data_IF_588418788223
#
_entry.id   IF_588418788223
#
_cell.length_a   1.000
_cell.length_b   1.000
_cell.length_c   1.000
_cell.angle_alpha   90.00
_cell.angle_beta   90.00
_cell.angle_gamma   90.00
#
_symmetry.space_group_name_H-M   'P 1'
#
loop_
_entity.id
_entity.type
_entity.pdbx_description
1 polymer ?
#
# COMPACT_ATOMS: atom_id res chain seq x y z
N UNK A 1 -25.07 -6.71 -16.08
CA UNK A 1 -24.43 -7.09 -17.50
C UNK A 1 -23.37 -7.58 -18.01
N UNK A 2 -22.58 -8.25 -16.50
CA UNK A 2 -21.35 -8.67 -17.05
C UNK A 2 -21.25 -10.05 -16.55
N UNK A 3 -20.53 -10.61 -17.53
CA UNK A 3 -20.15 -12.29 -17.42
C UNK A 3 -19.03 -12.84 -17.72
N UNK A 4 -18.09 -13.37 -17.19
CA UNK A 4 -16.57 -14.38 -17.38
C UNK A 4 -17.11 -15.21 -18.79
N UNK A 5 -16.22 -14.72 -20.30
CA UNK A 5 -16.78 -15.60 -21.41
C UNK A 5 -15.77 -16.57 -21.53
N UNK A 6 -15.59 -17.40 -22.59
CA UNK A 6 -14.60 -18.88 -23.20
C UNK A 6 -13.71 -18.60 -23.27
N UNK A 7 -13.54 -17.44 -23.54
CA UNK A 7 -11.51 -16.85 -23.89
C UNK A 7 -10.89 -16.63 -22.69
N UNK A 8 -11.70 -16.31 -21.68
CA UNK A 8 -11.30 -15.96 -20.17
C UNK A 8 -11.71 -14.55 -19.93
N UNK A 9 -12.12 -13.45 -20.80
CA UNK A 9 -12.13 -12.54 -20.44
C UNK A 9 -13.46 -12.21 -19.61
N UNK A 10 -13.55 -10.99 -19.40
CA UNK A 10 -14.87 -10.28 -18.30
C UNK A 10 -15.49 -9.37 -19.36
N UNK A 11 -16.76 -9.79 -19.82
CA UNK A 11 -17.45 -8.64 -21.03
C UNK A 11 -18.97 -8.72 -20.62
N UNK A 12 -18.99 -7.08 -21.02
CA UNK A 12 -20.60 -6.66 -20.83
C UNK A 12 -21.54 -7.16 -22.18
N UNK A 13 -22.76 -6.81 -21.89
CA UNK A 13 -24.10 -7.47 -22.68
C UNK A 13 -23.59 -6.85 -24.03
N UNK A 14 -22.59 -5.83 -24.36
CA UNK A 14 -22.39 -5.44 -25.40
C UNK A 14 -21.65 -5.64 -26.11
N UNK A 15 -20.76 -6.84 -25.72
CA UNK A 15 -19.27 -7.32 -26.34
C UNK A 15 -18.00 -6.68 -25.78
N UNK A 16 -18.10 -5.38 -25.30
CA UNK A 16 -17.43 -4.94 -24.86
C UNK A 16 -15.99 -5.64 -23.88
N UNK A 17 -14.90 -5.41 -23.81
CA UNK A 17 -14.01 -6.39 -22.47
C UNK A 17 -13.85 -5.31 -21.12
N UNK A 18 -14.31 -5.56 -20.39
CA UNK A 18 -13.71 -4.78 -19.07
C UNK A 18 -13.12 -5.27 -18.46
N UNK A 19 -12.64 -6.26 -18.63
CA UNK A 19 -11.29 -7.20 -18.26
C UNK A 19 -10.29 -8.33 -18.87
N UNK A 20 -9.39 -7.95 -19.04
CA UNK A 20 -8.32 -9.75 -19.38
C UNK A 20 -8.78 -10.67 -19.23
N UNK A 21 -8.74 -10.68 -18.12
CA UNK A 21 -9.06 -11.90 -16.82
C UNK A 21 -9.70 -11.78 -15.65
N UNK A 22 -10.66 -12.74 -15.14
CA UNK A 22 -11.56 -12.45 -13.85
C UNK A 22 -10.72 -12.43 -13.06
N UNK A 23 -10.55 -11.40 -11.77
CA UNK A 23 -9.90 -11.39 -10.75
C UNK A 23 -8.63 -11.23 -11.08
N UNK A 24 -7.68 -10.56 -12.07
CA UNK A 24 -6.82 -10.49 -12.65
C UNK A 24 -6.02 -12.05 -12.86
N UNK A 25 -6.16 -13.23 -12.00
CA UNK A 25 -5.47 -13.81 -12.36
C UNK A 25 -6.52 -15.26 -12.94
N UNK A 26 -7.53 -14.95 -13.06
CA UNK A 26 -8.81 -15.93 -13.90
C UNK A 26 -9.03 -17.52 -12.60
N UNK A 27 -9.04 -16.90 -11.33
CA UNK A 27 -9.20 -17.79 -10.20
C UNK A 27 -10.55 -17.52 -10.17
N UNK A 28 -10.75 -18.71 -9.54
CA UNK A 28 -12.33 -18.39 -8.54
C UNK A 28 -12.04 -17.85 -7.24
N UNK A 29 -13.03 -17.16 -6.78
CA UNK A 29 -12.80 -16.63 -5.36
C UNK A 29 -13.00 -17.56 -4.56
N UNK A 30 -13.89 -18.64 -4.94
CA UNK A 30 -14.33 -19.85 -3.65
C UNK A 30 -13.39 -20.42 -3.09
N UNK A 31 -12.47 -20.32 -3.96
CA UNK A 31 -11.50 -21.66 -4.04
C UNK A 31 -9.97 -21.06 -3.35
N UNK A 32 -9.99 -19.96 -3.28
CA UNK A 32 -9.15 -18.92 -2.39
C UNK A 32 -8.69 -19.29 -0.72
N UNK A 33 -7.73 -19.30 0.11
CA UNK A 33 -7.62 -19.06 0.97
C UNK A 33 -6.58 -17.91 1.26
N UNK A 34 -6.28 -17.30 2.57
CA UNK A 34 -5.65 -16.45 3.25
C UNK A 34 -4.30 -17.37 3.63
N UNK A 35 -3.61 -17.07 2.72
CA UNK A 35 -1.52 -17.86 2.89
C UNK A 35 -0.53 -17.08 3.15
N UNK A 36 0.75 -16.83 3.56
CA UNK A 36 1.43 -15.89 3.67
C UNK A 36 2.71 -16.26 2.73
N UNK A 37 3.30 -15.47 2.35
CA UNK A 37 4.69 -15.43 1.64
C UNK A 37 5.71 -15.64 2.51
N UNK A 38 6.84 -16.53 2.24
CA UNK A 38 7.85 -17.03 3.69
C UNK A 38 9.22 -16.20 3.40
N UNK A 39 9.28 -15.03 2.05
CA UNK A 39 10.18 -14.99 1.55
C UNK A 39 9.96 -13.27 1.62
N UNK A 40 9.06 -12.58 2.06
CA UNK A 40 8.47 -10.97 2.05
C UNK A 40 9.52 -10.16 2.95
N UNK A 41 8.51 -11.06 4.57
CA UNK A 41 9.41 -10.94 5.80
C UNK A 41 10.68 -10.49 6.36
N UNK A 42 11.54 -11.54 6.15
CA UNK A 42 13.41 -12.39 6.47
C UNK A 42 14.02 -11.10 6.27
N UNK A 43 14.77 -10.65 6.59
CA UNK A 43 16.08 -10.25 6.57
C UNK A 43 16.69 -10.89 5.15
N UNK A 44 17.69 -10.04 5.12
CA UNK A 44 18.53 -10.77 3.56
C UNK A 44 19.39 -11.82 4.26
N UNK A 45 19.84 -11.66 5.77
CA UNK A 45 20.54 -12.76 6.37
C UNK A 45 20.05 -14.09 6.54
N UNK A 46 18.73 -13.73 7.48
CA UNK A 46 17.82 -15.06 7.54
C UNK A 46 17.32 -15.75 6.07
N UNK A 47 16.89 -14.84 5.24
CA UNK A 47 16.83 -15.33 3.82
C UNK A 47 17.68 -16.21 3.30
N UNK A 48 18.89 -16.03 3.18
CA UNK A 48 20.36 -17.07 2.70
C UNK A 48 20.31 -18.36 3.24
N UNK A 49 20.05 -17.74 5.06
CA UNK A 49 20.05 -19.01 5.81
C UNK A 49 18.89 -20.21 5.28
N UNK A 50 17.99 -19.67 5.30
CA UNK A 50 16.59 -20.17 5.04
C UNK A 50 16.37 -20.88 3.88
N UNK A 51 16.75 -20.05 2.60
CA UNK A 51 16.44 -20.53 1.26
C UNK A 51 17.45 -21.09 0.32
N UNK A 52 18.90 -20.57 0.73
CA UNK A 52 20.09 -21.35 -0.20
C UNK A 52 20.23 -22.24 0.47
N UNK A 53 20.37 -23.28 -0.45
CA UNK A 53 21.00 -24.40 -0.21
C UNK A 53 22.47 -24.99 -0.41
N UNK A 54 23.36 -24.91 0.68
CA UNK A 54 24.58 -25.23 0.44
C UNK A 54 25.27 -27.32 0.48
N UNK A 55 25.13 -27.35 -0.40
CA UNK A 55 25.39 -29.12 -0.22
C UNK A 55 27.21 -29.33 -0.50
N UNK A 56 27.98 -28.03 0.20
CA UNK A 56 29.43 -28.25 0.26
C UNK A 56 29.44 -29.24 1.50
N UNK A 57 29.01 -29.30 2.59
CA UNK A 57 28.93 -29.63 3.80
C UNK A 57 28.38 -31.30 3.93
N UNK A 58 29.38 -32.22 3.61
CA UNK A 58 28.86 -33.48 3.61
C UNK A 58 28.20 -34.11 4.56
N UNK A 59 28.47 -33.76 6.17
CA UNK A 59 28.20 -34.61 7.27
C UNK A 59 26.41 -33.77 7.77
N UNK A 60 26.33 -32.55 7.21
CA UNK A 60 24.87 -32.11 6.75
C UNK A 60 24.41 -32.50 5.74
N UNK A 61 24.35 -33.28 5.04
CA UNK A 61 23.79 -33.78 3.90
C UNK A 61 23.28 -35.62 4.18
N UNK A 62 24.70 -35.95 5.13
CA UNK A 62 24.57 -37.48 5.70
C UNK A 62 23.11 -37.25 6.73
N UNK A 63 22.99 -35.96 7.54
CA UNK A 63 21.69 -36.06 8.37
C UNK A 63 20.44 -35.96 7.46
N UNK A 64 20.59 -35.11 6.17
CA UNK A 64 19.45 -35.08 5.79
C UNK A 64 18.82 -35.92 4.87
N UNK A 65 19.80 -36.52 3.83
CA UNK A 65 19.23 -37.63 3.11
C UNK A 65 20.00 -39.05 3.09
N UNK A 66 19.22 -39.75 2.34
CA UNK A 66 19.61 -40.95 2.63
C UNK A 66 21.13 -41.38 1.64
N UNK A 67 22.12 -42.11 2.00
CA UNK A 67 23.08 -42.83 1.55
C UNK A 67 23.53 -42.24 0.13
N UNK A 68 22.28 -42.99 -0.72
CA UNK A 68 22.17 -43.18 -1.68
C UNK A 68 22.14 -41.77 -2.57
N UNK A 69 21.35 -41.02 -1.98
CA UNK A 69 21.42 -39.80 -2.83
C UNK A 69 22.16 -38.95 -2.61
N UNK A 70 23.09 -38.46 -1.12
CA UNK A 70 24.14 -38.16 -1.01
C UNK A 70 25.24 -38.37 -2.27
N UNK A 71 25.75 -39.72 -2.49
CA UNK A 71 26.44 -40.00 -3.58
C UNK A 71 26.14 -39.47 -4.82
N UNK A 72 24.83 -39.59 -5.22
CA UNK A 72 24.58 -38.86 -6.42
C UNK A 72 24.72 -37.35 -6.57
N UNK A 73 24.55 -36.36 -5.10
CA UNK A 73 24.71 -35.25 -5.16
C UNK A 73 26.13 -34.94 -5.34
N UNK A 74 27.14 -35.95 -4.73
CA UNK A 74 28.25 -36.04 -4.94
C UNK A 74 28.97 -35.73 -6.01
N UNK A 75 28.59 -37.22 -6.66
CA UNK A 75 29.43 -37.44 -7.91
C UNK A 75 28.68 -36.38 -9.39
N UNK A 76 27.85 -35.54 -9.14
CA UNK A 76 26.89 -34.51 -9.95
C UNK A 76 27.74 -33.58 -10.16
N UNK A 77 28.86 -32.92 -10.92
CA UNK A 77 29.06 -31.72 -10.88
C UNK A 77 27.60 -30.36 -11.45
N UNK A 78 26.62 -31.20 -12.22
CA UNK A 78 25.33 -30.32 -12.52
C UNK A 78 24.77 -29.92 -11.23
N UNK A 79 24.52 -30.82 -10.21
CA UNK A 79 23.79 -30.11 -9.33
C UNK A 79 24.03 -28.79 -8.18
N UNK A 80 25.13 -28.78 -8.66
CA UNK A 80 25.37 -27.28 -7.77
C UNK A 80 25.18 -25.73 -8.55
N UNK A 81 25.08 -26.05 -9.94
CA UNK A 81 24.78 -25.30 -11.09
C UNK A 81 23.22 -25.25 -10.69
N UNK A 82 22.34 -26.40 -11.11
CA UNK A 82 20.81 -26.12 -10.45
C UNK A 82 20.47 -25.63 -9.42
N UNK A 83 20.55 -25.86 -8.33
CA UNK A 83 20.54 -24.90 -7.16
C UNK A 83 20.89 -23.59 -6.95
N UNK A 84 22.13 -23.13 -7.57
CA UNK A 84 22.19 -22.12 -7.80
C UNK A 84 21.59 -21.28 -9.20
N UNK A 85 20.91 -21.97 -9.56
CA UNK A 85 19.94 -21.33 -10.37
C UNK A 85 18.56 -20.96 -9.65
N UNK A 86 18.22 -22.09 -8.78
CA UNK A 86 16.84 -22.11 -7.96
C UNK A 86 16.94 -20.64 -6.80
N UNK A 87 18.31 -20.68 -6.56
CA UNK A 87 18.90 -19.45 -5.82
C UNK A 87 18.90 -18.40 -6.07
N UNK A 88 19.24 -17.84 -7.37
CA UNK A 88 18.82 -16.72 -8.16
C UNK A 88 17.35 -16.33 -8.60
N UNK A 89 16.33 -17.11 -9.00
CA UNK A 89 15.35 -17.10 -9.13
C UNK A 89 14.14 -16.53 -7.92
N UNK A 90 14.70 -17.21 -7.25
CA UNK A 90 14.34 -17.06 -5.69
C UNK A 90 14.50 -15.19 -5.24
N UNK A 91 15.80 -15.06 -5.16
CA UNK A 91 16.14 -13.49 -5.14
C UNK A 91 15.90 -12.96 -6.05
N UNK A 92 15.65 -13.19 -7.40
CA UNK A 92 15.15 -12.10 -8.26
C UNK A 92 13.42 -12.28 -7.85
N UNK A 93 12.28 -13.22 -7.73
CA UNK A 93 11.60 -13.12 -7.38
C UNK A 93 11.25 -12.16 -5.63
N UNK A 94 12.00 -12.38 -5.18
CA UNK A 94 11.89 -11.93 -4.08
C UNK A 94 12.02 -10.13 -4.00
N UNK A 95 12.81 -9.50 -4.87
CA UNK A 95 13.05 -8.40 -5.43
C UNK A 95 11.65 -7.64 -6.07
N UNK A 96 10.91 -8.51 -6.94
CA UNK A 96 9.98 -8.62 -7.69
C UNK A 96 8.62 -8.23 -6.41
N UNK A 97 8.08 -9.03 -5.59
CA UNK A 97 7.67 -8.80 -4.78
C UNK A 97 7.57 -8.04 -3.39
N UNK A 98 8.81 -7.39 -3.62
CA UNK A 98 8.99 -6.22 -2.93
C UNK A 98 8.65 -4.94 -3.31
N UNK A 99 8.96 -4.95 -4.64
CA UNK A 99 8.27 -4.01 -5.85
C UNK A 99 6.94 -4.09 -5.29
N UNK A 100 6.51 -5.00 -5.67
CA UNK A 100 4.69 -5.40 -5.42
C UNK A 100 3.92 -4.93 -4.04
N UNK A 101 4.77 -5.66 -2.83
CA UNK A 101 4.28 -5.28 -1.81
C UNK A 101 5.19 -4.26 -1.02
N UNK A 102 5.22 -2.86 -0.85
CA UNK A 102 6.02 -1.76 -0.44
C UNK A 102 5.60 -2.03 1.14
N UNK A 103 4.60 -2.00 1.15
CA UNK A 103 4.22 -1.91 2.85
C UNK A 103 4.63 -3.41 3.82
N UNK A 104 5.45 -4.35 2.70
CA UNK A 104 5.71 -5.49 3.72
C UNK A 104 4.97 -6.61 4.14
N UNK A 105 3.27 -6.72 3.81
CA UNK A 105 2.49 -7.48 4.14
C UNK A 105 2.79 -8.61 3.25
N UNK A 106 3.17 -9.57 4.15
CA UNK A 106 3.32 -10.95 3.66
C UNK A 106 2.09 -12.10 3.92
N UNK A 107 0.90 -11.38 4.15
CA UNK A 107 -0.17 -12.12 3.95
C UNK A 107 -0.88 -11.62 2.11
N UNK A 108 -1.32 -13.15 2.06
CA UNK A 108 -1.77 -12.95 0.25
C UNK A 108 -2.92 -13.98 0.26
N UNK A 109 -3.92 -13.90 -0.50
CA UNK A 109 -4.91 -14.55 -0.90
C UNK A 109 -4.92 -15.61 -1.91
N UNK A 110 -4.69 -16.69 -2.36
CA UNK A 110 -4.19 -17.62 -3.43
C UNK A 110 -4.93 -19.03 -3.25
N UNK A 111 -5.30 -19.50 -4.29
CA UNK A 111 -5.52 -21.10 -4.05
C UNK A 111 -4.89 -22.09 -3.58
N UNK A 112 -5.23 -22.91 -3.35
CA UNK A 112 -4.29 -24.16 -3.36
C UNK A 112 -3.13 -23.89 -1.53
N UNK A 113 -4.11 -24.22 -0.40
CA UNK A 113 -3.04 -23.74 0.39
C UNK A 113 -2.06 -24.75 1.03
N UNK A 114 -0.89 -24.01 0.47
CA UNK A 114 -0.14 -25.40 0.88
C UNK A 114 0.93 -25.96 1.42
N UNK A 115 0.30 -25.04 2.54
CA UNK A 115 0.51 -25.57 3.62
C UNK A 115 0.23 -26.52 4.15
N UNK A 116 -1.20 -26.73 4.44
CA UNK A 116 -2.27 -28.00 4.45
C UNK A 116 -1.74 -28.82 3.58
N UNK A 117 -1.64 -29.12 2.38
CA UNK A 117 -1.22 -30.12 1.49
C UNK A 117 0.02 -30.64 1.43
N UNK A 118 1.34 -29.99 2.24
CA UNK A 118 2.56 -30.41 2.54
C UNK A 118 1.90 -31.63 3.73
N UNK A 119 0.86 -30.52 4.59
CA UNK A 119 0.70 -31.67 5.82
C UNK A 119 0.02 -33.06 5.54
N UNK A 120 -1.27 -32.70 4.71
CA UNK A 120 -1.97 -33.66 3.98
C UNK A 120 -1.24 -34.78 3.52
N UNK A 121 0.23 -34.45 2.61
CA UNK A 121 0.93 -35.52 2.29
C UNK A 121 1.45 -36.26 3.04
N UNK A 122 2.57 -35.71 4.23
CA UNK A 122 3.04 -36.37 5.27
C UNK A 122 2.09 -37.33 6.43
N UNK A 123 1.23 -36.76 6.03
CA UNK A 123 -0.11 -37.98 7.14
C UNK A 123 0.08 -39.17 6.10
N UNK A 124 -0.45 -38.72 4.66
CA UNK A 124 -0.80 -39.76 4.12
C UNK A 124 0.14 -40.72 3.95
N UNK A 125 1.69 -40.86 3.68
CA UNK A 125 3.06 -41.31 3.71
C UNK A 125 3.56 -41.30 4.43
N UNK A 126 3.12 -41.07 6.15
CA UNK A 126 3.64 -41.60 7.20
C UNK A 126 4.78 -40.82 7.69
N UNK A 127 5.74 -39.39 7.11
CA UNK A 127 6.67 -39.04 6.62
C UNK A 127 7.12 -38.72 8.21
N UNK A 128 8.42 -39.00 8.44
CA UNK A 128 8.97 -39.34 9.61
C UNK A 128 10.06 -37.90 9.70
N UNK A 129 10.26 -36.86 10.68
CA UNK A 129 10.68 -35.48 10.30
C UNK A 129 11.93 -35.76 10.39
N UNK A 130 12.31 -37.18 11.35
CA UNK A 130 13.74 -37.46 11.78
C UNK A 130 14.70 -38.31 10.91
N UNK A 131 13.82 -38.91 10.14
CA UNK A 131 14.28 -40.13 9.12
C UNK A 131 15.17 -39.19 8.06
N UNK A 132 15.86 -39.52 7.63
CA UNK A 132 16.32 -38.76 6.14
C UNK A 132 15.48 -39.18 4.80
N UNK A 133 15.57 -38.10 4.24
CA UNK A 133 14.78 -38.38 3.11
C UNK A 133 15.58 -38.82 1.57
N UNK A 134 14.42 -39.30 1.10
CA UNK A 134 14.87 -40.31 -0.09
C UNK A 134 15.06 -39.14 -1.65
N UNK A 135 14.40 -38.35 -0.93
CA UNK A 135 13.87 -37.05 -2.12
C UNK A 135 15.51 -36.33 -2.91
N UNK A 136 15.85 -36.93 -4.17
CA UNK A 136 17.04 -36.22 -4.14
C UNK A 136 16.17 -33.87 -5.24
N UNK A 137 17.42 -33.50 -4.59
CA UNK A 137 16.93 -32.07 -4.56
C UNK A 137 16.26 -31.52 -6.09
N UNK A 138 17.02 -32.24 -7.47
CA UNK A 138 17.00 -32.07 -8.45
C UNK A 138 15.94 -32.65 -9.09
N UNK A 139 15.21 -33.53 -8.44
CA UNK A 139 14.26 -34.25 -8.70
C UNK A 139 13.09 -33.04 -8.33
N UNK A 140 13.77 -32.35 -7.28
CA UNK A 140 12.24 -31.16 -6.61
C UNK A 140 12.11 -29.61 -7.43
N UNK A 141 13.67 -29.51 -8.10
CA UNK A 141 13.80 -28.01 -8.90
C UNK A 141 12.95 -29.00 -10.67
N UNK A 142 13.36 -29.71 -10.90
CA UNK A 142 12.82 -30.15 -11.92
C UNK A 142 10.92 -30.11 -12.08
N UNK A 143 10.55 -31.06 -10.99
CA UNK A 143 8.92 -30.95 -10.92
C UNK A 143 8.43 -29.75 -10.57
N UNK A 144 9.04 -28.79 -9.56
CA UNK A 144 8.59 -27.49 -9.23
C UNK A 144 8.41 -26.77 -10.82
N UNK A 145 9.19 -27.22 -11.40
CA UNK A 145 9.62 -26.47 -12.72
C UNK A 145 8.42 -26.63 -13.85
N UNK A 146 8.67 -28.19 -13.85
CA UNK A 146 7.15 -28.72 -14.69
C UNK A 146 5.73 -28.55 -14.45
N UNK A 147 5.91 -28.16 -13.07
CA UNK A 147 4.51 -28.10 -12.75
C UNK A 147 3.87 -26.39 -12.97
N UNK A 148 5.00 -25.64 -13.01
CA UNK A 148 5.30 -24.09 -13.28
C UNK A 148 4.85 -23.87 -14.57
N UNK A 149 5.62 -25.06 -15.41
CA UNK A 149 4.99 -25.08 -17.29
C UNK A 149 3.46 -25.22 -17.18
N UNK A 150 2.83 -26.22 -16.34
CA UNK A 150 1.55 -26.65 -16.54
C UNK A 150 0.93 -25.27 -15.98
N UNK A 151 0.77 -24.67 -15.05
CA UNK A 151 -0.06 -23.79 -14.56
C UNK A 151 -0.50 -22.41 -15.94
N UNK A 152 -1.18 -23.09 -16.77
CA UNK A 152 -1.49 -21.91 -17.92
C UNK A 152 -2.95 -21.18 -17.49
N UNK A 153 -3.25 -19.72 -17.72
CA UNK A 153 -4.52 -18.99 -17.25
C UNK A 153 -4.93 -18.28 -18.80
N UNK A 154 -3.45 -17.88 -19.36
CA UNK A 154 -3.41 -17.29 -20.53
C UNK A 154 -3.54 -18.66 -21.96
N UNK A 155 -4.06 -19.13 -22.53
CA UNK A 155 -3.57 -20.12 -23.50
C UNK A 155 -3.25 -18.89 -24.80
N UNK A 156 -2.05 -19.92 -25.17
CA UNK A 156 -1.64 -19.22 -26.42
C UNK A 156 0.09 -19.08 -26.59
N UNK A 157 0.85 -19.68 -27.50
CA UNK A 157 2.11 -20.16 -27.74
C UNK A 157 3.21 -18.75 -28.26
N UNK A 158 1.98 -17.80 -28.49
CA UNK A 158 2.68 -16.83 -29.10
C UNK A 158 3.47 -15.20 -27.76
N UNK A 159 4.48 -14.55 -28.45
CA UNK A 159 5.33 -14.09 -27.25
C UNK A 159 4.44 -13.28 -26.56
N UNK A 160 3.26 -13.00 -26.49
CA UNK A 160 2.78 -11.89 -25.95
C UNK A 160 1.81 -12.69 -25.05
N UNK A 161 0.39 -13.71 -25.24
CA UNK A 161 0.37 -14.83 -24.15
C UNK A 161 1.25 -15.11 -23.11
N UNK A 162 2.04 -15.76 -23.48
CA UNK A 162 3.62 -16.19 -22.79
C UNK A 162 3.62 -15.11 -21.77
N UNK A 163 3.90 -13.92 -22.00
CA UNK A 163 4.36 -13.30 -20.94
C UNK A 163 2.77 -12.58 -20.39
N UNK A 164 1.73 -12.82 -20.84
CA UNK A 164 0.26 -12.35 -20.35
C UNK A 164 0.14 -13.67 -19.26
N UNK A 165 0.16 -14.77 -19.17
CA UNK A 165 0.49 -15.72 -18.61
C UNK A 165 1.70 -15.70 -16.99
N UNK A 166 2.51 -15.84 -17.55
CA UNK A 166 3.52 -15.62 -16.78
C UNK A 166 3.20 -14.10 -15.50
N UNK A 167 3.25 -13.44 -16.25
CA UNK A 167 2.33 -12.03 -15.18
C UNK A 167 1.36 -12.80 -14.15
N UNK A 168 -0.04 -13.31 -14.81
CA UNK A 168 -1.55 -13.80 -14.06
C UNK A 168 -0.84 -14.46 -13.01
N UNK A 169 0.45 -15.53 -13.57
CA UNK A 169 0.41 -16.65 -12.34
C UNK A 169 1.84 -16.04 -11.21
N UNK A 170 2.56 -15.00 -11.82
CA UNK A 170 3.59 -14.09 -11.05
C UNK A 170 3.46 -14.57 -9.23
N UNK A 171 2.38 -14.57 -8.63
CA UNK A 171 2.34 -14.44 -7.38
C UNK A 171 2.29 -16.27 -6.98
N UNK A 172 1.54 -16.75 -7.48
CA UNK A 172 1.28 -17.98 -7.35
C UNK A 172 2.47 -18.90 -7.50
N UNK A 173 3.12 -18.88 -8.78
CA UNK A 173 4.48 -19.35 -8.85
C UNK A 173 5.70 -19.10 -7.98
N UNK A 174 5.60 -17.81 -7.49
CA UNK A 174 6.38 -17.31 -6.01
C UNK A 174 5.92 -18.00 -4.98
N UNK A 175 4.60 -18.20 -4.59
CA UNK A 175 4.00 -18.99 -3.44
C UNK A 175 5.12 -20.25 -3.71
N UNK A 176 4.51 -20.69 -4.68
CA UNK A 176 4.98 -22.64 -5.32
C UNK A 176 6.74 -22.65 -5.03
N UNK A 177 7.49 -21.55 -5.60
CA UNK A 177 8.56 -21.82 -5.33
C UNK A 177 9.55 -21.55 -4.01
N UNK A 178 9.07 -20.65 -3.01
CA UNK A 178 9.26 -20.61 -2.29
C UNK A 178 8.99 -21.56 -1.00
N UNK A 179 7.74 -22.09 -1.19
CA UNK A 179 7.21 -23.06 -0.59
C UNK A 179 7.87 -24.42 -0.94
N UNK A 180 8.04 -24.78 -1.68
CA UNK A 180 8.87 -26.07 -2.37
C UNK A 180 9.71 -25.77 -2.94
N UNK A 181 10.86 -25.27 -2.11
CA UNK A 181 12.42 -24.62 -2.52
C UNK A 181 12.95 -26.24 -1.92
N UNK A 182 13.84 -26.29 -2.56
CA UNK A 182 14.64 -27.94 -2.69
C UNK A 182 15.12 -28.04 -0.96
N UNK A 183 15.82 -26.96 -0.46
CA UNK A 183 16.16 -26.89 1.11
C UNK A 183 14.83 -26.77 2.09
N UNK A 184 13.65 -26.57 1.88
CA UNK A 184 12.70 -26.63 2.96
C UNK A 184 11.76 -27.89 2.81
N UNK A 185 11.59 -28.47 1.16
CA UNK A 185 11.08 -29.53 1.10
C UNK A 185 11.94 -30.79 1.82
N UNK A 186 13.88 -30.53 1.69
CA UNK A 186 14.35 -31.61 2.23
C UNK A 186 14.55 -31.19 4.02
N UNK A 187 14.50 -30.13 4.65
CA UNK A 187 14.87 -29.99 6.03
C UNK A 187 13.56 -29.98 7.02
N UNK A 188 12.72 -28.80 6.55
CA UNK A 188 11.26 -28.99 7.08
C UNK A 188 10.29 -29.77 6.76
N UNK A 189 10.31 -30.22 5.40
CA UNK A 189 8.92 -31.22 5.39
C UNK A 189 9.52 -32.00 5.27
N UNK A 190 10.81 -33.24 5.08
CA UNK A 190 11.21 -34.27 4.91
C UNK A 190 10.40 -34.90 4.39
N UNK A 191 10.11 -34.66 2.94
CA UNK A 191 8.96 -35.25 1.94
C UNK A 191 9.65 -36.75 1.76
N UNK A 192 9.27 -37.70 1.39
CA UNK A 192 9.63 -38.62 0.07
C UNK A 192 9.62 -38.43 -1.27
N UNK A 193 10.04 -39.00 -2.33
CA UNK A 193 9.74 -39.01 -3.77
C UNK A 193 8.31 -38.99 -3.72
N UNK A 194 7.78 -40.49 -3.66
CA UNK A 194 6.73 -41.04 -3.73
C UNK A 194 5.27 -39.31 -2.69
N UNK A 195 5.59 -38.75 -1.77
CA UNK A 195 4.86 -37.93 -1.23
C UNK A 195 4.94 -36.60 -2.36
N UNK A 196 6.26 -36.44 -2.88
CA UNK A 196 6.22 -35.65 -3.58
C UNK A 196 5.66 -35.24 -4.96
N UNK A 197 5.94 -36.77 -5.66
CA UNK A 197 4.71 -36.74 -6.44
C UNK A 197 3.78 -36.75 -6.53
N UNK A 198 3.26 -37.24 -5.45
CA UNK A 198 1.64 -37.15 -5.06
C UNK A 198 1.13 -35.75 -5.00
N UNK A 199 1.92 -35.10 -4.15
CA UNK A 199 1.79 -33.56 -4.02
C UNK A 199 1.69 -32.48 -4.95
N UNK A 200 2.45 -32.86 -5.84
CA UNK A 200 2.61 -32.10 -7.23
C UNK A 200 1.38 -32.34 -7.98
N UNK A 201 0.86 -33.68 -8.53
CA UNK A 201 -0.44 -33.65 -8.71
C UNK A 201 -1.73 -33.75 -8.19
N UNK A 202 -1.67 -33.50 -7.18
CA UNK A 202 -2.89 -32.92 -6.14
C UNK A 202 -2.64 -31.17 -6.01
N UNK A 203 -1.67 -30.41 -6.65
CA UNK A 203 -1.42 -28.93 -6.63
C UNK A 203 -1.99 -29.20 -7.93
N UNK A 204 -1.58 -29.87 -9.25
CA UNK A 204 -2.02 -29.42 -10.21
C UNK A 204 -3.29 -29.63 -10.92
N UNK A 205 -4.12 -30.75 -10.01
CA UNK A 205 -5.56 -30.78 -10.21
C UNK A 205 -6.32 -29.80 -9.02
N UNK A 206 -6.17 -29.26 -7.80
CA UNK A 206 -6.41 -28.12 -7.14
C UNK A 206 -6.59 -27.04 -8.00
N UNK A 207 -5.55 -26.62 -8.78
CA UNK A 207 -5.45 -25.15 -9.84
C UNK A 207 -5.98 -25.38 -10.39
N UNK A 208 -6.25 -26.25 -11.12
CA UNK A 208 -6.96 -26.42 -12.64
C UNK A 208 -8.87 -26.14 -11.90
N UNK A 209 -9.20 -26.90 -10.84
CA UNK A 209 -10.43 -26.86 -10.36
C UNK A 209 -10.57 -25.62 -9.72
N UNK A 210 -9.82 -24.36 -9.37
CA UNK A 210 -10.19 -23.14 -9.37
C UNK A 210 -10.25 -22.31 -9.80
N UNK A 211 -9.78 -22.72 -11.46
CA UNK A 211 -10.55 -21.45 -12.43
C UNK A 211 -11.79 -21.41 -12.75
N UNK A 212 -11.92 -20.26 -12.80
CA UNK A 212 -13.22 -19.48 -13.20
C UNK A 212 -13.87 -20.35 -14.07
N UNK A 213 -15.01 -20.90 -13.89
CA UNK A 213 -16.30 -21.02 -14.80
C UNK A 213 -16.68 -20.16 -15.90
N UNK A 214 -16.35 -20.64 -17.11
CA UNK A 214 -16.52 -19.55 -18.42
C UNK A 214 -18.55 -19.72 -18.03
N UNK A 215 -18.94 -18.40 -18.27
CA UNK A 215 -20.49 -18.38 -18.40
C UNK A 215 -21.01 -17.78 -16.98
N UNK A 216 -20.06 -17.88 -16.18
CA UNK A 216 -20.66 -17.10 -14.59
C UNK A 216 -21.07 -15.68 -15.16
N UNK A 217 -21.58 -15.46 -14.09
CA UNK A 217 -22.67 -13.95 -14.31
C UNK A 217 -22.16 -13.17 -13.33
N UNK A 218 -20.70 -13.30 -13.29
CA UNK A 218 -19.56 -12.47 -12.22
C UNK A 218 -20.40 -11.11 -12.07
N UNK A 219 -21.09 -10.08 -13.04
CA UNK A 219 -22.03 -9.12 -12.07
C UNK A 219 -22.61 -9.18 -11.33
N UNK A 220 -23.43 -10.19 -11.37
CA UNK A 220 -24.77 -10.42 -10.23
C UNK A 220 -23.69 -10.44 -9.05
N UNK A 221 -23.04 -11.34 -8.75
CA UNK A 221 -21.91 -11.93 -7.68
C UNK A 221 -21.09 -10.89 -7.01
N UNK A 222 -20.92 -9.91 -7.77
CA UNK A 222 -19.96 -8.74 -7.33
C UNK A 222 -20.88 -8.02 -6.93
N UNK A 223 -22.14 -7.35 -7.16
CA UNK A 223 -22.89 -6.96 -6.43
C UNK A 223 -23.19 -7.17 -5.20
N UNK A 224 -23.77 -8.47 -4.98
CA UNK A 224 -24.10 -9.08 -4.20
C UNK A 224 -22.99 -8.63 -2.93
N UNK A 225 -21.84 -9.07 -3.17
CA UNK A 225 -20.79 -9.52 -2.34
C UNK A 225 -20.24 -8.14 -1.60
N UNK A 226 -20.55 -6.88 -2.50
CA UNK A 226 -20.54 -5.76 -1.75
C UNK A 226 -21.88 -5.17 -1.41
N UNK A 227 -22.90 -5.25 -1.72
CA UNK A 227 -24.10 -5.06 -0.94
C UNK A 227 -24.35 -5.81 0.44
N UNK A 228 -23.72 -7.11 0.56
CA UNK A 228 -24.08 -7.78 1.72
C UNK A 228 -23.45 -6.90 3.37
N UNK A 229 -22.00 -6.42 2.78
CA UNK A 229 -21.19 -6.00 3.60
C UNK A 229 -22.13 -5.05 4.11
N UNK A 230 -22.39 -3.84 2.99
CA UNK A 230 -22.89 -2.63 3.19
C UNK A 230 -23.96 -2.49 4.23
N UNK A 231 -24.45 -3.53 4.50
CA UNK A 231 -25.72 -3.55 5.53
C UNK A 231 -25.03 -3.44 7.00
N UNK A 232 -24.02 -4.80 7.29
CA UNK A 232 -23.49 -4.51 8.23
C UNK A 232 -22.62 -3.24 9.15
N UNK A 233 -22.19 -2.62 7.66
CA UNK A 233 -21.45 -0.92 7.92
C UNK A 233 -22.52 0.00 8.09
N UNK A 234 -23.79 -0.19 8.39
CA UNK A 234 -24.85 0.61 8.35
C UNK A 234 -24.42 1.24 10.04
N UNK A 235 -24.54 0.29 11.15
CA UNK A 235 -24.02 0.18 12.85
C UNK A 235 -22.82 0.53 13.27
N UNK A 236 -21.71 0.10 12.41
CA UNK A 236 -20.22 0.50 13.29
C UNK A 236 -19.66 1.11 12.73
N UNK A 237 -19.96 3.05 12.58
CA UNK A 237 -19.25 4.17 11.81
C UNK A 237 -18.68 4.73 13.18
N UNK A 238 -18.92 4.73 13.90
CA UNK A 238 -18.86 5.73 15.37
C UNK A 238 -17.43 5.21 16.27
N UNK A 239 -17.05 4.23 16.16
CA UNK A 239 -16.34 3.40 17.39
C UNK A 239 -14.88 3.22 16.55
N UNK A 240 -14.31 4.28 15.79
CA UNK A 240 -12.79 4.28 15.34
C UNK A 240 -12.14 4.55 16.39
N UNK A 241 -11.63 4.25 17.73
CA UNK A 241 -11.15 4.80 18.96
C UNK A 241 -9.29 4.86 18.29
N UNK A 242 -8.68 6.36 18.14
CA UNK A 242 -7.38 6.27 18.14
C UNK A 242 -7.03 7.57 17.32
N UNK A 243 -7.59 7.89 16.93
CA UNK A 243 -7.59 9.39 15.70
C UNK A 243 -8.52 10.69 16.00
N UNK A 244 -8.20 11.34 16.44
CA UNK A 244 -8.75 13.08 17.35
C UNK A 244 -9.43 13.51 15.99
N UNK A 245 -10.51 13.50 16.32
CA UNK A 245 -11.07 15.14 15.55
C UNK A 245 -11.47 15.06 14.03
N UNK A 246 -11.18 13.91 13.61
CA UNK A 246 -12.09 14.03 12.31
C UNK A 246 -13.30 13.09 11.86
N UNK A 247 -14.40 13.77 11.85
CA UNK A 247 -15.44 12.70 11.17
C UNK A 247 -15.31 12.77 10.20
N UNK A 248 -14.93 11.70 9.68
CA UNK A 248 -14.77 11.30 8.41
C UNK A 248 -16.38 10.36 7.86
N UNK A 249 -16.99 10.98 6.63
CA UNK A 249 -17.95 10.24 6.56
C UNK A 249 -17.46 8.96 6.24
N UNK A 250 -18.34 7.61 6.89
CA UNK A 250 -17.65 6.56 6.69
C UNK A 250 -18.97 5.71 6.87
N UNK A 251 -19.06 4.46 6.37
CA UNK A 251 -19.87 3.24 5.88
C UNK A 251 -20.84 3.58 5.24
N UNK A 252 -22.80 3.43 4.88
CA UNK A 252 -23.34 4.10 4.01
C UNK A 252 -23.16 5.21 3.46
N UNK A 253 -23.48 5.94 4.31
CA UNK A 253 -23.30 7.40 3.71
C UNK A 253 -22.39 7.57 2.62
N UNK A 254 -21.01 7.14 3.15
CA UNK A 254 -19.97 7.60 2.19
C UNK A 254 -20.34 6.68 0.43
N UNK A 255 -20.53 5.05 0.86
CA UNK A 255 -20.77 4.39 -0.33
C UNK A 255 -21.64 5.11 -1.04
N UNK A 256 -22.71 5.76 -0.80
CA UNK A 256 -23.65 6.20 -1.19
C UNK A 256 -23.17 7.87 -2.48
N UNK A 257 -22.17 8.13 -1.63
CA UNK A 257 -21.01 9.10 -2.21
C UNK A 257 -20.39 9.02 -2.95
N UNK A 258 -19.79 7.54 -3.19
CA UNK A 258 -18.64 6.94 -4.03
C UNK A 258 -19.83 6.54 -5.27
N UNK A 259 -20.83 5.70 -4.94
CA UNK A 259 -21.44 5.16 -6.25
C UNK A 259 -22.44 6.81 -7.38
N UNK A 260 -22.65 7.53 -6.47
CA UNK A 260 -22.96 8.87 -6.99
C UNK A 260 -22.38 9.88 -7.49
N UNK A 261 -21.18 9.53 -7.43
CA UNK A 261 -19.68 10.48 -8.03
C UNK A 261 -20.21 12.00 -7.27
N UNK A 262 -20.57 12.20 -6.08
CA UNK A 262 -20.84 13.28 -5.81
C UNK A 262 -20.09 14.50 -5.85
N UNK A 263 -20.27 15.51 -6.51
CA UNK A 263 -19.01 16.57 -6.59
C UNK A 263 -19.18 17.48 -5.43
N UNK A 264 -19.50 17.34 -4.49
CA UNK A 264 -19.17 17.97 -3.04
C UNK A 264 -19.46 16.84 -2.03
N UNK A 265 -18.30 16.25 -1.81
CA UNK A 265 -18.46 15.27 -0.63
C UNK A 265 -18.75 15.82 0.84
N UNK A 266 -19.52 15.57 1.32
CA UNK A 266 -19.68 16.08 2.91
C UNK A 266 -18.26 16.44 3.74
N UNK A 267 -17.35 15.33 3.97
CA UNK A 267 -16.18 15.33 4.55
C UNK A 267 -14.89 15.44 3.87
N UNK A 268 -14.58 16.26 2.66
CA UNK A 268 -13.60 16.21 1.93
C UNK A 268 -12.00 16.46 2.58
N UNK A 269 -11.33 15.49 2.60
CA UNK A 269 -10.34 15.03 3.35
C UNK A 269 -8.83 15.29 2.42
N UNK A 270 -7.58 15.44 2.39
CA UNK A 270 -6.61 15.52 2.02
C UNK A 270 -5.90 15.11 2.98
N UNK A 271 -4.43 13.70 2.48
CA UNK A 271 -3.60 13.07 3.51
C UNK A 271 -2.06 13.86 2.78
N UNK A 272 -1.68 15.00 2.95
CA UNK A 272 -0.15 15.38 2.52
C UNK A 272 0.91 14.87 3.37
N UNK A 273 2.11 14.09 2.67
CA UNK A 273 2.71 13.63 2.96
C UNK A 273 4.00 14.25 2.95
N UNK A 274 5.01 14.82 3.91
CA UNK A 274 5.94 15.36 3.68
C UNK A 274 7.24 14.86 3.67
N UNK A 275 8.14 15.87 3.18
CA UNK A 275 9.40 14.69 2.64
C UNK A 275 10.55 15.66 2.88
N UNK A 276 12.08 14.47 3.60
CA UNK A 276 13.18 15.42 3.82
C UNK A 276 13.06 15.90 5.38
N UNK A 277 13.60 16.67 5.79
CA UNK A 277 13.90 17.08 7.35
C UNK A 277 12.41 17.54 8.12
N UNK A 278 11.39 17.97 6.99
CA UNK A 278 9.82 18.21 7.27
C UNK A 278 9.33 16.78 7.76
N UNK A 279 9.81 15.61 7.12
CA UNK A 279 8.60 14.27 7.38
C UNK A 279 9.19 14.06 8.92
N UNK A 280 10.30 14.49 9.48
CA UNK A 280 11.05 13.93 11.11
C UNK A 280 11.38 14.99 11.66
N UNK A 281 11.06 16.16 11.59
CA UNK A 281 10.61 17.50 12.59
C UNK A 281 9.58 18.29 12.98
N UNK A 282 9.05 17.72 13.52
CA UNK A 282 7.95 18.75 14.17
C UNK A 282 7.69 20.15 13.86
N UNK A 283 8.81 21.11 14.53
CA UNK A 283 9.07 21.85 14.09
C UNK A 283 8.67 22.53 12.60
N UNK A 284 9.28 21.84 11.21
CA UNK A 284 9.53 22.08 10.22
C UNK A 284 8.02 21.88 9.79
N UNK A 285 7.55 20.94 10.38
CA UNK A 285 6.56 20.39 9.99
C UNK A 285 5.01 21.62 10.40
N UNK A 286 5.61 21.87 12.07
CA UNK A 286 4.33 23.05 11.34
C UNK A 286 5.04 24.28 10.64
N UNK A 287 5.74 24.90 10.32
CA UNK A 287 5.72 25.88 9.61
C UNK A 287 5.39 25.21 8.05
N UNK A 288 5.10 24.38 7.66
CA UNK A 288 4.34 23.46 6.67
C UNK A 288 2.94 23.74 6.85
N UNK A 289 2.51 23.18 7.67
CA UNK A 289 1.20 23.68 8.21
C UNK A 289 0.31 24.94 7.69
N UNK A 290 1.24 26.06 8.90
CA UNK A 290 1.28 27.18 8.54
C UNK A 290 0.61 28.20 7.60
N UNK A 291 2.13 27.53 6.55
CA UNK A 291 1.78 27.72 4.80
C UNK A 291 0.67 27.36 4.32
N UNK A 292 0.25 26.30 4.40
CA UNK A 292 -1.29 25.48 4.03
C UNK A 292 -2.24 25.75 4.54
N UNK A 293 -2.47 26.04 5.74
CA UNK A 293 -4.13 26.35 6.34
C UNK A 293 -4.38 28.31 5.82
N UNK A 294 -5.40 27.90 5.21
CA UNK A 294 -6.51 28.71 4.82
C UNK A 294 -6.10 29.94 6.10
N UNK A 295 -6.10 30.64 6.54
CA UNK A 295 -5.47 31.83 7.62
C UNK A 295 -6.61 33.18 6.95
N UNK A 296 -7.70 33.59 7.31
CA UNK A 296 -7.80 34.90 7.06
C UNK A 296 -8.24 35.77 8.40
N UNK A 297 -7.74 36.97 8.20
CA UNK A 297 -7.71 38.32 8.86
C UNK A 297 -8.65 38.20 9.99
N UNK A 298 -9.69 37.88 9.78
CA UNK A 298 -11.04 37.22 10.89
C UNK A 298 -10.46 36.20 12.01
N UNK A 299 -9.81 35.44 11.63
CA UNK A 299 -9.43 34.58 12.72
C UNK A 299 -8.36 35.16 13.57
N UNK A 300 -7.58 36.05 13.31
CA UNK A 300 -6.67 36.70 13.93
C UNK A 300 -6.62 37.52 14.67
N UNK A 301 -8.09 38.81 14.19
CA UNK A 301 -8.79 39.30 14.59
C UNK A 301 -9.04 39.08 15.64
N UNK A 302 -8.84 39.91 17.01
CA UNK A 302 -9.46 39.94 18.64
C UNK A 302 -10.60 40.92 18.30
N UNK A 303 -10.16 42.21 18.12
CA UNK A 303 -11.18 43.39 18.21
C UNK A 303 -11.02 44.00 16.65
N UNK A 304 -12.06 44.76 15.95
CA UNK A 304 -12.08 45.46 15.48
C UNK A 304 -12.90 46.93 15.98
N UNK A 305 -12.31 47.90 15.71
CA UNK A 305 -13.02 49.35 16.01
C UNK A 305 -12.77 50.72 15.26
N UNK A 306 -14.23 51.67 15.16
CA UNK A 306 -14.10 52.30 14.49
C UNK A 306 -14.08 53.60 15.08
N UNK A 307 -12.80 54.68 15.11
CA UNK A 307 -12.89 55.96 15.78
C UNK A 307 -12.65 57.23 15.12
N UNK A 308 -13.50 58.27 15.11
CA UNK A 308 -13.54 59.42 14.27
C UNK A 308 -12.67 60.27 15.31
N UNK A 309 -11.12 60.41 14.17
CA UNK A 309 -9.97 61.07 14.67
C UNK A 309 -9.53 61.89 13.65
N UNK A 310 -10.10 63.38 13.94
CA UNK A 310 -10.16 64.79 12.93
C UNK A 310 -8.30 64.90 12.59
N UNK A 311 -7.38 64.65 13.51
CA UNK A 311 -6.40 64.85 13.25
C UNK A 311 -5.62 63.57 13.70
N UNK A 312 -4.76 63.17 12.31
CA UNK A 312 -3.79 62.47 12.04
C UNK A 312 -2.83 62.31 12.97
N UNK A 313 -2.40 63.52 13.91
CA UNK A 313 -1.20 63.34 14.35
C UNK A 313 -1.36 62.93 15.84
N UNK A 314 -2.76 63.69 16.41
CA UNK A 314 -2.97 63.63 17.80
C UNK A 314 -4.04 62.48 18.25
N UNK A 315 -3.74 61.09 18.38
CA UNK A 315 -5.03 60.49 18.01
C UNK A 315 -5.81 60.72 19.36
N UNK A 316 -6.97 60.65 19.03
CA UNK A 316 -7.84 60.58 20.91
C UNK A 316 -7.99 58.84 21.73
N UNK A 317 -7.22 57.84 21.34
CA UNK A 317 -6.79 56.83 21.84
C UNK A 317 -5.35 57.00 22.58
N UNK A 318 -5.57 57.13 23.78
CA UNK A 318 -4.23 57.55 24.81
C UNK A 318 -3.41 56.43 25.09
N UNK A 319 -3.48 54.89 24.49
CA UNK A 319 -2.80 53.98 24.62
C UNK A 319 -2.17 54.03 23.69
N UNK A 320 -2.36 54.61 22.52
CA UNK A 320 -1.75 54.50 21.22
C UNK A 320 -0.85 55.82 20.50
N UNK A 321 -1.34 56.71 21.55
CA UNK A 321 -0.56 57.97 21.42
C UNK A 321 1.04 58.08 21.32
N UNK A 322 1.61 57.36 21.76
CA UNK A 322 3.11 57.50 21.66
C UNK A 322 3.54 56.96 20.36
N UNK A 323 2.88 55.96 20.18
CA UNK A 323 3.54 55.05 18.76
C UNK A 323 3.13 56.02 17.43
N UNK A 324 1.80 56.36 17.57
CA UNK A 324 1.32 57.54 16.46
C UNK A 324 2.02 58.69 16.10
N UNK A 325 2.16 58.95 17.35
CA UNK A 325 3.31 60.30 17.39
C UNK A 325 5.23 59.60 16.17
N UNK A 326 5.57 58.75 17.09
CA UNK A 326 6.67 58.40 16.56
C UNK A 326 6.70 58.01 14.90
N UNK A 327 5.75 57.52 14.56
CA UNK A 327 5.03 57.22 12.89
C UNK A 327 5.25 58.27 12.05
N UNK A 328 4.72 59.00 12.76
CA UNK A 328 4.41 60.51 11.91
C UNK A 328 5.67 61.82 11.82
N UNK A 329 6.46 61.23 12.86
CA UNK A 329 7.82 62.27 12.80
C UNK A 329 8.69 62.06 11.28
N UNK A 330 8.28 61.12 11.06
CA UNK A 330 9.01 60.72 9.87
C UNK A 330 8.13 61.42 8.12
N UNK A 331 9.25 62.11 7.65
CA UNK A 331 9.06 63.44 6.25
C UNK A 331 8.39 63.15 5.03
N UNK A 332 7.68 61.84 5.12
CA UNK A 332 7.51 60.85 3.85
C UNK A 332 6.08 61.04 4.02
N UNK A 333 5.15 61.79 4.72
CA UNK A 333 3.27 61.62 4.63
C UNK A 333 3.36 62.69 4.07
N UNK A 334 1.53 62.94 3.22
CA UNK A 334 0.97 64.00 2.94
C UNK A 334 -0.33 63.83 3.61
N UNK A 335 -0.35 64.96 4.84
CA UNK A 335 -1.51 64.57 5.38
C UNK A 335 -2.70 64.99 5.18
N UNK A 336 -2.94 65.64 3.87
CA UNK A 336 -4.00 66.17 2.92
C UNK A 336 -4.62 64.83 2.69
N UNK A 337 -4.07 63.52 2.65
CA UNK A 337 -4.98 62.26 1.43
C UNK A 337 -5.29 61.12 2.57
N UNK A 338 -5.07 61.53 4.00
CA UNK A 338 -6.15 60.68 5.13
C UNK A 338 -7.36 61.01 4.91
N UNK A 339 -8.45 60.03 5.38
CA UNK A 339 -9.59 59.82 5.77
C UNK A 339 -9.19 60.43 7.51
N UNK A 340 -10.54 61.32 8.17
CA UNK A 340 -10.72 61.03 9.63
C UNK A 340 -11.32 60.27 10.45
N UNK A 341 -11.81 58.58 9.65
CA UNK A 341 -12.19 57.60 10.26
C UNK A 341 -11.28 56.97 10.55
N UNK A 342 -11.12 56.17 11.40
CA UNK A 342 -9.69 55.59 12.28
C UNK A 342 -10.35 54.15 12.06
N UNK A 343 -10.01 52.76 11.08
CA UNK A 343 -10.27 51.98 11.50
C UNK A 343 -8.97 50.86 12.51
N UNK A 344 -9.06 50.89 13.88
CA UNK A 344 -8.37 50.24 14.97
C UNK A 344 -8.37 48.33 14.88
N UNK A 345 -7.77 47.63 14.28
CA UNK A 345 -7.88 46.40 14.69
C UNK A 345 -6.80 45.65 15.62
N UNK A 346 -7.54 45.24 16.51
CA UNK A 346 -6.99 44.10 17.73
C UNK A 346 -6.24 42.85 17.43
N UNK A 347 -5.14 42.53 17.04
CA UNK A 347 -4.56 41.23 16.82
C UNK A 347 -4.58 40.69 18.20
N UNK A 348 -4.68 38.67 17.86
CA UNK A 348 -4.82 38.09 18.82
C UNK A 348 -3.11 37.57 19.08
N UNK A 349 -2.36 38.15 20.21
CA UNK A 349 -1.03 37.56 20.40
C UNK A 349 -1.02 36.33 20.58
N UNK A 350 -1.79 35.82 20.94
CA UNK A 350 -1.55 33.96 21.34
C UNK A 350 -1.68 33.11 19.44
N UNK A 351 -2.72 33.80 18.66
CA UNK A 351 -3.22 33.36 17.45
C UNK A 351 -2.02 33.88 16.04
N UNK A 352 -1.60 34.83 16.55
CA UNK A 352 -0.46 35.61 16.04
C UNK A 352 0.82 34.37 16.21
N UNK A 353 1.96 34.05 17.41
CA UNK A 353 2.91 33.30 17.54
C UNK A 353 2.03 31.67 17.03
N UNK A 354 1.38 31.05 17.57
CA UNK A 354 1.14 30.00 16.89
C UNK A 354 0.79 29.69 15.27
N UNK A 355 0.68 30.59 14.87
CA UNK A 355 0.75 30.84 13.43
C UNK A 355 2.60 31.23 12.59
N UNK A 356 2.81 32.05 13.73
CA UNK A 356 4.34 32.40 13.34
C UNK A 356 3.83 33.82 12.27
N UNK A 357 3.07 34.60 12.54
CA UNK A 357 2.90 35.42 11.89
C UNK A 357 3.44 36.82 12.34
N UNK A 358 4.17 37.95 11.52
CA UNK A 358 4.45 38.88 11.76
C UNK A 358 3.81 40.62 11.20
N UNK A 359 3.53 41.50 11.96
CA UNK A 359 2.73 42.60 11.39
C UNK A 359 3.26 42.86 10.09
N UNK A 360 4.58 42.98 9.56
CA UNK A 360 4.79 43.29 8.70
C UNK A 360 4.27 42.29 7.47
N UNK A 361 4.35 41.23 7.29
CA UNK A 361 3.56 40.57 6.42
C UNK A 361 2.24 40.62 6.35
N UNK A 362 1.21 41.22 7.55
CA UNK A 362 -0.22 41.32 7.24
C UNK A 362 -0.06 42.44 6.64
N UNK A 363 0.51 43.86 6.80
CA UNK A 363 0.50 45.27 6.46
C UNK A 363 1.12 45.15 5.14
N UNK A 364 1.91 44.65 4.76
CA UNK A 364 2.29 44.27 3.17
C UNK A 364 1.17 43.70 2.41
N UNK A 365 0.48 42.23 3.02
CA UNK A 365 -0.34 41.68 2.25
C UNK A 365 -1.94 43.31 2.13
N UNK A 366 -2.06 43.26 2.79
CA UNK A 366 -3.02 44.18 2.80
C UNK A 366 -2.67 45.69 1.43
N UNK A 367 -2.06 46.50 1.54
CA UNK A 367 -1.25 47.05 1.20
C UNK A 367 -1.55 46.43 -0.54
N UNK A 368 -0.75 45.39 -0.88
CA UNK A 368 -0.87 44.74 -1.92
C UNK A 368 -2.39 44.26 -2.35
N UNK A 369 -3.66 44.41 -1.98
CA UNK A 369 -4.98 44.11 -1.76
C UNK A 369 -5.70 45.39 -1.99
N UNK A 370 -5.32 46.33 -1.62
CA UNK A 370 -6.13 47.39 -1.52
C UNK A 370 -5.36 48.52 -2.89
N UNK A 371 -4.16 48.65 -2.89
CA UNK A 371 -3.20 49.12 -3.66
C UNK A 371 -2.86 50.81 -2.49
N UNK A 372 -2.83 52.18 -2.98
CA UNK A 372 -2.49 52.56 -2.10
C UNK A 372 -3.74 53.78 -1.97
N UNK A 373 -4.95 53.04 -1.68
CA UNK A 373 -6.37 53.12 -1.26
C UNK A 373 -6.40 53.27 0.28
N UNK A 374 -5.67 52.84 1.27
CA UNK A 374 -5.83 52.27 2.90
C UNK A 374 -4.13 52.10 3.08
N UNK A 375 -3.97 53.23 4.28
CA UNK A 375 -2.25 53.20 4.34
C UNK A 375 -2.18 52.27 6.13
N UNK A 376 -1.32 51.58 6.40
CA UNK A 376 -1.49 50.78 7.24
C UNK A 376 -0.64 51.11 8.26
N UNK A 377 -1.05 51.41 9.65
CA UNK A 377 0.33 51.65 10.53
C UNK A 377 -0.04 50.53 11.54
N UNK A 378 0.92 50.11 12.48
CA UNK A 378 1.09 48.94 13.27
C UNK A 378 2.38 49.25 13.95
N UNK A 379 2.05 48.24 15.62
CA UNK A 379 3.05 48.20 16.94
C UNK A 379 3.21 47.08 17.15
#
# INVERSE_FOLDING_TARGET
SVMATYDGTVRNSTGQVIQLRYGEDGLDGGCVEFQSMPTLKPSNKAFEKKFKFDITNERYLRRIFAEDVVREIQGSATTLSELDKEWERLKKDREMLRQVFPMGDSKVVLPCNLQRMIWNAQKIFHVNLRSPTDLNPIRVTQGVEDLVKKLIIVPGEDRLSVQANDNATFLFRALLRSTLCSKRVAEEFRLSSEAFEWLLGEIDTRFQQAQVQPGEMVGALAAQSLGEPATQMTLNTFHYAGVSAKNVTLGVPRLKEIINISKKPKTPSLTVFLTGAAARDAEKAKDVLCRLEHTTLRKVTANTAIYYDPDPQNTVIVEDQEFVNVYYEMPDFDPSRISPWLLRIELDRKRMTDKKLTMEQIAEKINAGFGDDLNCIFN
#
